data_IF_689620856373
#
_entry.id   IF_689620856373
#
_cell.length_a   1.000
_cell.length_b   1.000
_cell.length_c   1.000
_cell.angle_alpha   90.00
_cell.angle_beta   90.00
_cell.angle_gamma   90.00
#
_symmetry.space_group_name_H-M   'P 1'
#
loop_
_entity.id
_entity.type
_entity.pdbx_description
1 polymer ?
#
# COMPACT_ATOMS: atom_id res chain seq x y z
N UNK A 1 3.03 0.35 -4.78
CA UNK A 1 2.98 1.26 -3.57
C UNK A 1 3.58 2.73 -3.98
N UNK A 2 4.82 2.51 -4.65
CA UNK A 2 5.68 4.07 -4.55
C UNK A 2 4.69 5.32 -5.12
N UNK A 3 4.29 4.82 -6.54
CA UNK A 3 3.31 5.82 -7.44
C UNK A 3 2.34 5.93 -6.38
N UNK A 4 1.99 5.53 -5.61
CA UNK A 4 0.14 5.80 -4.62
C UNK A 4 0.75 6.70 -3.66
N UNK A 5 2.50 6.38 -3.18
CA UNK A 5 2.54 7.46 -2.38
C UNK A 5 2.82 8.66 -2.63
N UNK A 6 3.43 8.91 -3.81
CA UNK A 6 3.74 9.93 -4.55
C UNK A 6 2.30 10.53 -5.44
N UNK A 7 1.67 10.22 -5.57
CA UNK A 7 0.31 10.81 -5.89
C UNK A 7 -0.33 11.10 -4.29
N UNK A 8 -0.53 10.68 -3.34
CA UNK A 8 -0.79 11.28 -1.96
C UNK A 8 0.08 12.68 -1.57
N UNK A 9 1.59 12.41 -1.92
CA UNK A 9 2.39 13.55 -1.73
C UNK A 9 1.74 14.80 -2.47
N UNK A 10 1.63 14.28 -4.05
CA UNK A 10 0.77 15.35 -4.62
C UNK A 10 -0.23 16.18 -4.29
N UNK A 11 -1.12 15.53 -3.82
CA UNK A 11 -2.50 15.91 -3.30
C UNK A 11 -2.11 16.96 -2.00
N UNK A 12 -1.21 16.04 -1.13
CA UNK A 12 -1.03 16.77 0.22
C UNK A 12 -0.33 18.69 -0.62
N UNK A 13 0.19 18.57 -1.70
CA UNK A 13 0.97 19.65 -1.53
C UNK A 13 0.08 20.64 -2.23
N UNK A 14 -0.88 20.35 -2.99
CA UNK A 14 -1.84 21.19 -3.74
C UNK A 14 -3.20 21.70 -2.77
N UNK A 15 -3.32 20.81 -1.69
CA UNK A 15 -3.99 21.39 -0.47
C UNK A 15 -3.90 22.78 0.31
N UNK A 16 -2.29 22.96 -0.07
CA UNK A 16 -1.57 24.11 0.43
C UNK A 16 -2.59 25.41 -0.40
N UNK A 17 -3.01 25.32 -1.97
CA UNK A 17 -3.13 26.15 -2.90
C UNK A 17 -4.49 26.05 -3.31
N UNK A 18 -5.00 25.54 -2.31
CA UNK A 18 -6.74 25.20 -3.07
C UNK A 18 -7.48 25.17 -1.50
N UNK A 19 -7.85 26.72 -1.28
CA UNK A 19 -8.94 27.17 -0.19
C UNK A 19 -10.09 26.28 -0.07
N UNK A 20 -10.50 26.01 -1.06
CA UNK A 20 -11.71 25.14 -0.98
C UNK A 20 -11.51 23.94 -0.08
N UNK A 21 -10.42 23.14 0.23
CA UNK A 21 -10.42 22.41 1.39
C UNK A 21 -10.66 21.62 2.20
N UNK A 22 -11.36 21.00 2.87
CA UNK A 22 -11.89 20.90 3.81
C UNK A 22 -11.26 20.44 5.54
N UNK A 23 -11.39 20.23 6.33
CA UNK A 23 -10.69 19.29 7.41
C UNK A 23 -10.97 17.91 7.49
N UNK A 24 -12.28 17.22 6.68
CA UNK A 24 -12.25 16.28 5.80
C UNK A 24 -11.45 15.89 4.95
N UNK A 25 -11.28 16.74 3.87
CA UNK A 25 -10.22 16.15 3.03
C UNK A 25 -8.75 15.63 3.67
N UNK A 26 -8.47 16.65 4.93
CA UNK A 26 -6.96 16.21 5.29
C UNK A 26 -7.08 15.35 6.17
N UNK A 27 -8.31 14.80 6.70
CA UNK A 27 -8.33 13.76 7.45
C UNK A 27 -8.23 12.32 6.58
N UNK A 28 -8.56 12.27 5.49
CA UNK A 28 -8.94 11.38 4.65
C UNK A 28 -7.42 11.20 4.01
N UNK A 29 -6.91 12.23 3.41
CA UNK A 29 -5.49 12.01 2.50
C UNK A 29 -4.46 11.66 3.70
N UNK A 30 -4.80 11.77 5.17
CA UNK A 30 -4.17 10.98 6.37
C UNK A 30 -4.00 10.22 6.51
N UNK A 31 -5.50 9.73 6.54
CA UNK A 31 -5.87 8.33 6.29
C UNK A 31 -5.35 7.46 5.81
N UNK A 32 -5.62 7.46 4.31
CA UNK A 32 -5.09 7.09 3.07
C UNK A 32 -3.43 6.55 3.13
N UNK A 33 -2.75 7.67 3.56
CA UNK A 33 -1.32 7.30 4.07
C UNK A 33 -0.92 6.64 5.04
N UNK A 34 -1.82 6.74 5.88
CA UNK A 34 -1.87 5.68 7.25
C UNK A 34 -1.90 4.48 7.04
N UNK A 35 -2.56 4.16 6.00
CA UNK A 35 -3.45 2.77 5.42
C UNK A 35 -2.40 1.81 4.26
N UNK A 36 -1.67 3.05 3.65
CA UNK A 36 -0.86 2.48 2.33
C UNK A 36 0.36 2.00 3.12
N UNK A 37 0.76 2.84 4.29
CA UNK A 37 1.90 2.94 4.95
C UNK A 37 1.85 1.40 5.59
N UNK A 38 0.64 0.74 6.30
CA UNK A 38 0.46 -0.04 7.21
C UNK A 38 0.31 -1.18 6.20
N UNK A 39 -0.43 -0.98 5.10
CA UNK A 39 -0.27 -2.01 3.88
C UNK A 39 1.53 -2.36 3.59
N UNK A 40 2.44 -1.55 3.65
CA UNK A 40 3.89 -1.50 3.49
C UNK A 40 4.31 -2.60 4.47
N UNK A 41 3.60 -2.33 5.40
CA UNK A 41 4.36 -3.33 6.68
C UNK A 41 3.59 -4.69 6.40
N UNK A 42 2.54 -5.07 5.85
CA UNK A 42 1.99 -6.31 5.83
C UNK A 42 3.05 -6.66 4.55
N UNK A 43 3.27 -6.25 3.16
CA UNK A 43 4.15 -6.73 2.51
C UNK A 43 5.51 -6.91 3.10
N UNK A 44 6.06 -6.15 3.42
CA UNK A 44 7.70 -5.91 3.67
C UNK A 44 8.18 -6.35 5.03
N UNK A 45 7.24 -6.19 6.25
CA UNK A 45 7.85 -6.71 7.62
C UNK A 45 8.17 -4.81 7.99
N UNK A 46 7.96 -4.99 9.44
CA UNK A 46 8.27 -3.67 10.08
C UNK A 46 9.78 -3.37 10.48
N UNK A 47 10.11 -2.86 9.47
CA UNK A 47 12.26 -2.49 9.74
C UNK A 47 12.54 -1.95 10.94
N UNK A 48 11.18 -1.16 10.92
CA UNK A 48 11.63 -0.28 12.71
C UNK A 48 11.93 -1.01 13.85
N UNK A 49 10.79 -1.81 13.99
CA UNK A 49 10.92 -3.12 14.95
C UNK A 49 11.49 -4.17 14.86
N UNK A 50 11.95 -5.03 13.37
CA UNK A 50 13.37 -5.60 13.07
C UNK A 50 14.25 -5.50 13.50
N UNK A 51 14.99 -3.91 12.76
CA UNK A 51 16.13 -3.19 13.03
C UNK A 51 16.62 -4.06 14.34
N UNK A 52 15.70 -3.42 15.75
CA UNK A 52 16.02 -3.24 17.14
C UNK A 52 16.10 -4.99 17.67
N UNK A 53 15.83 -5.98 16.85
CA UNK A 53 15.84 -7.37 17.18
C UNK A 53 14.82 -7.88 18.01
N UNK A 54 13.73 -6.65 17.97
CA UNK A 54 12.46 -7.23 17.97
C UNK A 54 11.26 -7.89 17.75
N UNK A 55 10.77 -9.24 18.33
CA UNK A 55 9.82 -9.81 17.50
C UNK A 55 8.68 -9.32 16.43
N UNK A 56 9.09 -9.63 15.63
CA UNK A 56 8.17 -8.83 14.61
C UNK A 56 7.73 -9.81 13.77
N UNK A 57 6.25 -9.19 13.55
CA UNK A 57 5.38 -10.30 12.16
C UNK A 57 6.66 -10.09 11.18
N UNK A 58 6.65 -11.82 10.49
CA UNK A 58 6.76 -11.73 9.15
C UNK A 58 6.14 -10.86 8.24
N UNK A 59 6.52 -10.13 7.33
CA UNK A 59 5.85 -9.72 6.22
C UNK A 59 5.95 -10.79 4.92
N UNK A 60 4.84 -10.53 4.32
CA UNK A 60 4.79 -11.34 2.97
C UNK A 60 5.60 -11.59 2.35
N UNK A 61 6.89 -10.93 1.75
CA UNK A 61 7.77 -10.98 0.95
C UNK A 61 8.27 -11.94 1.51
N UNK A 62 8.89 -11.82 2.99
CA UNK A 62 9.59 -12.54 3.80
C UNK A 62 9.54 -13.95 3.76
N UNK A 63 8.45 -14.10 3.76
CA UNK A 63 7.38 -15.76 4.09
C UNK A 63 7.66 -16.34 2.60
N UNK A 64 7.26 -15.66 1.35
CA UNK A 64 7.59 -16.16 0.14
C UNK A 64 9.20 -16.48 -0.08
N UNK A 65 9.94 -15.56 0.41
CA UNK A 65 10.81 -15.47 0.26
C UNK A 65 11.70 -16.92 1.15
N UNK A 66 11.58 -17.11 2.31
CA UNK A 66 11.85 -18.21 2.79
C UNK A 66 11.17 -20.09 2.72
N UNK A 67 10.07 -19.48 2.31
CA UNK A 67 9.74 -20.83 1.49
C UNK A 67 10.65 -20.86 0.15
N UNK A 68 11.09 -20.10 -0.69
CA UNK A 68 11.34 -20.34 -1.93
C UNK A 68 12.60 -20.44 -1.43
N UNK A 69 13.76 -20.10 -0.97
CA UNK A 69 15.10 -20.17 -0.45
C UNK A 69 15.08 -21.32 0.32
N UNK A 70 14.38 -22.12 0.99
CA UNK A 70 15.08 -23.60 1.58
C UNK A 70 14.34 -24.36 0.21
N UNK A 71 13.32 -23.88 -0.32
CA UNK A 71 13.14 -25.03 -1.65
C UNK A 71 14.05 -25.34 -2.41
N UNK A 72 14.58 -24.40 -2.47
CA UNK A 72 15.71 -24.30 -4.03
C UNK A 72 16.93 -25.17 -3.22
N UNK A 73 16.69 -25.20 -1.91
CA UNK A 73 18.39 -25.80 -1.31
C UNK A 73 18.71 -26.57 -0.95
N UNK A 74 16.89 -27.73 -1.27
CA UNK A 74 16.52 -28.63 -0.56
C UNK A 74 16.17 -30.12 -2.03
N UNK A 75 17.11 -31.34 -1.33
CA UNK A 75 16.76 -32.25 -2.57
C UNK A 75 15.27 -33.10 -1.73
N UNK A 76 15.10 -33.00 -0.24
CA UNK A 76 14.10 -33.34 0.26
C UNK A 76 12.57 -32.89 -0.54
N UNK A 77 11.56 -34.08 -0.49
CA UNK A 77 10.34 -33.80 -0.24
C UNK A 77 9.69 -32.49 0.40
N UNK A 78 8.94 -31.45 -0.36
CA UNK A 78 8.52 -30.58 0.47
C UNK A 78 7.52 -31.25 1.67
N UNK A 79 8.10 -30.48 3.10
CA UNK A 79 7.04 -30.51 4.17
C UNK A 79 5.98 -29.69 4.27
N UNK A 80 4.83 -30.47 5.06
CA UNK A 80 3.75 -30.01 5.15
C UNK A 80 4.14 -28.19 5.77
N UNK A 81 5.09 -28.61 6.65
CA UNK A 81 5.24 -26.79 7.30
C UNK A 81 5.10 -25.83 5.88
N UNK A 82 5.73 -25.71 4.94
CA UNK A 82 5.99 -25.73 3.85
C UNK A 82 4.41 -24.85 2.43
N UNK A 83 3.90 -26.03 2.87
CA UNK A 83 2.48 -26.37 2.27
C UNK A 83 1.77 -25.00 2.85
N UNK A 84 1.59 -25.39 4.48
CA UNK A 84 0.85 -24.43 4.89
C UNK A 84 1.22 -23.30 5.18
N UNK A 85 2.65 -22.81 5.03
CA UNK A 85 3.19 -21.17 5.33
C UNK A 85 2.68 -20.46 3.57
N UNK A 86 2.56 -21.53 2.64
CA UNK A 86 2.56 -21.06 1.30
C UNK A 86 1.19 -20.50 0.97
N UNK A 87 0.27 -21.49 1.89
CA UNK A 87 -1.32 -21.56 1.71
C UNK A 87 -1.53 -19.45 2.52
N UNK A 88 -0.90 -19.98 3.75
CA UNK A 88 -0.80 -18.56 4.62
C UNK A 88 -0.40 -17.00 3.54
N UNK A 89 0.48 -17.12 3.12
CA UNK A 89 1.01 -16.91 1.96
C UNK A 89 0.36 -15.62 0.82
N UNK A 90 -0.51 -16.85 0.49
CA UNK A 90 -1.49 -16.47 -0.68
C UNK A 90 -2.52 -16.15 0.00
N UNK A 91 -3.62 -16.28 1.08
CA UNK A 91 -4.21 -15.18 1.53
C UNK A 91 -4.13 -14.00 2.10
N UNK A 92 -2.99 -13.89 2.85
CA UNK A 92 -2.64 -12.33 2.98
C UNK A 92 -2.66 -11.85 1.83
N UNK A 93 -1.93 -12.01 1.09
CA UNK A 93 -1.46 -11.67 -0.32
C UNK A 93 -2.26 -11.42 -0.70
N UNK A 94 -3.61 -12.07 -1.23
CA UNK A 94 -4.90 -11.88 -1.47
C UNK A 94 -5.79 -10.39 -1.11
N UNK A 95 -5.46 -10.35 0.29
CA UNK A 95 -6.28 -9.32 1.20
C UNK A 95 -5.35 -8.29 0.80
N UNK A 96 -4.35 -8.30 0.76
CA UNK A 96 -3.28 -7.19 0.28
C UNK A 96 -3.33 -6.40 -0.68
N UNK A 97 -3.28 -7.16 -1.70
CA UNK A 97 -3.94 -6.99 -2.92
C UNK A 97 -5.28 -6.05 -3.36
N UNK A 98 -6.34 -7.01 -2.68
CA UNK A 98 -7.61 -6.49 -2.72
C UNK A 98 -7.49 -4.43 -1.94
N UNK A 99 -6.70 -4.76 -0.70
CA UNK A 99 -6.64 -3.51 0.21
C UNK A 99 -5.87 -2.16 -0.73
N UNK A 100 -4.80 -2.79 -1.87
CA UNK A 100 -4.20 -1.58 -2.82
C UNK A 100 -4.80 -1.72 -3.89
N UNK A 101 -5.71 -2.04 -4.15
CA UNK A 101 -6.87 -1.92 -4.75
C UNK A 101 -7.60 -1.04 -4.82
N UNK A 102 -8.54 -0.88 -3.54
CA UNK A 102 -9.20 -0.27 -3.09
C UNK A 102 -8.69 1.24 -2.78
N UNK A 103 -7.31 1.22 -1.84
CA UNK A 103 -6.79 2.40 -1.52
C UNK A 103 -6.51 3.01 -3.18
N UNK A 104 -6.16 2.32 -4.49
CA UNK A 104 -6.15 2.97 -5.52
C UNK A 104 -6.86 3.34 -5.97
N UNK A 105 -8.69 2.97 -6.00
CA UNK A 105 -9.73 3.86 -6.09
C UNK A 105 -10.24 5.07 -5.53
N UNK A 106 -9.95 4.63 -3.91
CA UNK A 106 -9.86 6.41 -2.92
C UNK A 106 -9.28 7.21 -3.35
N UNK A 107 -8.35 7.00 -3.70
CA UNK A 107 -6.88 8.15 -4.08
C UNK A 107 -7.47 8.74 -5.89
N UNK A 108 -8.28 7.85 -6.54
CA UNK A 108 -8.84 8.45 -7.37
C UNK A 108 -10.24 9.40 -7.28
N UNK A 109 -10.97 8.98 -6.66
CA UNK A 109 -12.35 9.35 -6.17
C UNK A 109 -11.87 11.13 -5.67
N UNK A 110 -10.80 10.88 -4.50
CA UNK A 110 -10.77 11.81 -4.33
C UNK A 110 -10.21 12.86 -5.31
N UNK A 111 -9.10 12.87 -5.81
CA UNK A 111 -8.18 13.51 -7.05
C UNK A 111 -9.37 14.07 -8.13
N UNK A 112 -10.40 13.40 -8.33
CA UNK A 112 -12.09 13.69 -9.18
C UNK A 112 -12.44 14.86 -8.13
N UNK A 113 -12.48 14.69 -7.07
CA UNK A 113 -13.25 15.55 -6.05
C UNK A 113 -12.26 16.45 -5.96
N UNK A 114 -10.88 17.00 -5.99
CA UNK A 114 -10.50 17.87 -5.63
C UNK A 114 -10.23 18.92 -7.33
N UNK A 115 -10.83 18.11 -8.15
CA UNK A 115 -10.68 18.87 -9.45
C UNK A 115 -12.26 19.64 -9.70
N UNK A 116 -13.05 18.72 -9.23
CA UNK A 116 -14.11 19.71 -8.88
C UNK A 116 -14.02 20.97 -8.32
N UNK A 117 -13.81 20.89 -7.38
CA UNK A 117 -13.04 21.99 -6.69
C UNK A 117 -12.32 23.13 -6.94
N UNK A 118 -12.07 23.00 -8.19
CA UNK A 118 -10.72 23.50 -8.52
C UNK A 118 -9.19 23.37 -8.56
N UNK A 119 -8.54 22.55 -7.89
CA UNK A 119 -7.42 22.21 -7.57
C UNK A 119 -6.66 21.50 -8.88
N UNK A 120 -5.42 22.31 -8.71
CA UNK A 120 -4.57 21.73 -9.97
C UNK A 120 -4.46 21.16 -10.32
N UNK A 121 -4.29 20.22 -11.28
CA UNK A 121 -3.56 18.92 -11.74
C UNK A 121 -2.72 18.43 -11.16
N UNK A 122 -2.12 17.10 -11.05
CA UNK A 122 -1.44 16.53 -10.15
C UNK A 122 -0.50 15.47 -11.07
N UNK A 123 0.48 15.56 -11.08
CA UNK A 123 1.09 13.82 -11.90
C UNK A 123 0.57 12.61 -10.90
N UNK A 124 0.43 11.96 -12.25
CA UNK A 124 0.28 10.28 -11.89
C UNK A 124 -1.63 10.66 -11.92
N UNK A 125 -2.66 11.45 -12.12
CA UNK A 125 -3.99 11.58 -11.84
C UNK A 125 -4.39 11.37 -13.46
N UNK A 126 -4.89 10.20 -14.01
CA UNK A 126 -5.49 10.42 -15.19
C UNK A 126 -6.52 11.31 -15.50
N UNK A 127 -6.40 12.34 -16.54
CA UNK A 127 -7.10 13.59 -17.14
C UNK A 127 -8.60 13.10 -17.38
N UNK A 128 -9.76 13.47 -17.24
CA UNK A 128 -10.83 13.33 -17.55
C UNK A 128 -11.20 14.14 -18.94
N UNK A 129 -12.26 13.90 -19.72
CA UNK A 129 -12.36 14.92 -21.15
C UNK A 129 -13.23 16.01 -20.00
N UNK A 130 -13.16 17.30 -20.45
CA UNK A 130 -14.12 17.97 -19.88
C UNK A 130 -15.52 17.68 -21.04
N UNK A 131 -16.41 17.37 -20.13
CA UNK A 131 -18.13 18.11 -20.52
C UNK A 131 -18.63 18.94 -20.80
#
# INVERSE_FOLDING_TARGET
MAELRDRLAHIRATMRVTPAMTAEDRAAVTSLEARLLALGVRFNGDRTVSSRNEPAPMGIASRVSSIYGTLVNSQSPVGQNFRGSSQVATEEFSLALSELGDLATEIAALEASMERSGAPWTPGRIPAMPQ
#
